data_IF_734492305190
#
_entry.id   IF_734492305190
#
_cell.length_a   1.000
_cell.length_b   1.000
_cell.length_c   1.000
_cell.angle_alpha   90.00
_cell.angle_beta   90.00
_cell.angle_gamma   90.00
#
_symmetry.space_group_name_H-M   'P 1'
#
loop_
_entity.id
_entity.type
_entity.pdbx_description
1 polymer ?
#
# COMPACT_ATOMS: atom_id res chain seq x y z
N UNK A 1 1.62 1.16 -42.50
CA UNK A 1 0.82 1.06 -41.41
C UNK A 1 1.04 -0.72 -41.33
N UNK A 2 1.63 -0.91 -40.15
CA UNK A 2 1.93 -2.36 -39.93
C UNK A 2 0.96 -2.73 -39.30
N UNK A 3 0.41 -3.58 -38.83
CA UNK A 3 -0.20 -4.36 -38.02
C UNK A 3 0.26 -5.32 -37.61
N UNK A 4 0.50 -5.40 -35.47
CA UNK A 4 0.88 -5.90 -34.89
C UNK A 4 -0.34 -7.28 -34.65
N UNK A 5 0.46 -8.09 -35.44
CA UNK A 5 -0.75 -9.63 -35.26
C UNK A 5 -0.51 -9.95 -33.74
N UNK A 6 -1.67 -9.71 -33.14
CA UNK A 6 -1.74 -9.98 -31.64
C UNK A 6 -1.84 -11.92 -31.93
N UNK A 7 -1.37 -12.64 -32.65
CA UNK A 7 -1.68 -13.90 -33.29
C UNK A 7 -1.13 -15.08 -31.85
N UNK A 8 -0.55 -14.48 -30.63
CA UNK A 8 -0.16 -15.64 -29.81
C UNK A 8 -0.99 -16.42 -28.64
N UNK A 9 -1.98 -17.68 -28.97
CA UNK A 9 -3.00 -17.79 -28.39
C UNK A 9 -2.09 -17.73 -27.17
N UNK A 10 -2.90 -16.49 -26.05
CA UNK A 10 -2.72 -16.65 -24.21
C UNK A 10 -2.75 -18.29 -23.65
N UNK A 11 -1.81 -18.68 -23.67
CA UNK A 11 -2.00 -19.95 -22.74
C UNK A 11 -2.69 -19.73 -21.30
N UNK A 12 -3.77 -20.13 -21.35
CA UNK A 12 -4.19 -20.07 -20.30
C UNK A 12 -3.90 -21.48 -19.09
N UNK A 13 -3.46 -21.11 -18.03
CA UNK A 13 -2.42 -22.15 -17.03
C UNK A 13 -3.85 -22.85 -16.28
N UNK A 14 -3.71 -23.87 -17.22
CA UNK A 14 -4.84 -25.05 -16.44
C UNK A 14 -4.19 -24.91 -14.38
N UNK A 15 -5.47 -24.57 -14.36
CA UNK A 15 -5.03 -24.49 -12.48
C UNK A 15 -4.97 -25.83 -12.28
N UNK A 16 -4.20 -26.31 -11.48
CA UNK A 16 -3.82 -27.79 -10.95
C UNK A 16 -5.37 -28.27 -10.27
N UNK A 17 -6.01 -29.11 -10.35
CA UNK A 17 -7.06 -29.80 -9.80
C UNK A 17 -7.28 -29.58 -8.51
N UNK A 18 -7.68 -28.93 -7.61
CA UNK A 18 -7.60 -28.61 -5.99
C UNK A 18 -7.56 -30.24 -5.62
N UNK A 19 -7.08 -30.56 -4.57
CA UNK A 19 -7.49 -31.71 -3.73
C UNK A 19 -8.42 -31.94 -3.00
N UNK A 20 -9.22 -32.48 -2.12
CA UNK A 20 -10.38 -32.24 -1.05
C UNK A 20 -9.42 -31.65 0.17
N UNK A 21 -8.31 -32.07 0.32
CA UNK A 21 -7.76 -31.62 1.62
C UNK A 21 -7.37 -30.34 1.40
N UNK A 22 -7.20 -29.67 0.15
CA UNK A 22 -7.27 -27.95 -0.08
C UNK A 22 -8.23 -27.24 -0.03
N UNK A 23 -9.43 -27.94 -0.52
CA UNK A 23 -10.63 -27.05 -0.23
C UNK A 23 -11.18 -27.00 1.22
N UNK A 24 -10.61 -28.05 1.89
CA UNK A 24 -11.50 -28.26 3.74
C UNK A 24 -10.12 -27.62 4.10
N UNK A 25 -9.01 -26.80 3.75
CA UNK A 25 -8.11 -25.93 4.28
C UNK A 25 -8.69 -24.82 4.05
N UNK A 26 -9.25 -24.41 2.41
CA UNK A 26 -9.80 -23.60 1.95
C UNK A 26 -10.85 -23.06 2.76
N UNK A 27 -11.86 -23.63 3.00
CA UNK A 27 -12.80 -23.63 4.00
C UNK A 27 -12.69 -23.16 5.65
N UNK A 28 -11.68 -23.89 5.74
CA UNK A 28 -11.53 -23.84 7.43
C UNK A 28 -11.33 -22.64 7.39
N UNK A 29 -9.66 -21.95 6.52
CA UNK A 29 -9.16 -20.79 6.79
C UNK A 29 -10.19 -19.57 6.17
N UNK A 30 -11.16 -20.08 5.44
CA UNK A 30 -12.24 -18.86 5.13
C UNK A 30 -13.32 -19.14 6.47
N UNK A 31 -14.09 -19.74 6.77
CA UNK A 31 -14.45 -19.31 8.17
C UNK A 31 -13.79 -19.16 9.55
N UNK A 32 -12.18 -19.18 9.43
CA UNK A 32 -11.37 -18.42 10.84
C UNK A 32 -11.38 -17.09 10.04
N UNK A 33 -11.40 -16.37 9.19
CA UNK A 33 -11.28 -15.68 8.19
C UNK A 33 -12.45 -14.35 8.64
N UNK A 34 -13.55 -15.14 8.44
CA UNK A 34 -15.08 -15.06 8.91
C UNK A 34 -15.21 -14.25 9.73
N UNK A 35 -14.69 -15.19 11.18
CA UNK A 35 -14.80 -14.36 12.70
C UNK A 35 -13.66 -13.97 13.02
N UNK A 36 -12.70 -13.84 12.67
CA UNK A 36 -11.70 -12.84 12.53
C UNK A 36 -12.11 -11.50 12.44
N UNK A 37 -13.22 -11.41 10.96
CA UNK A 37 -13.70 -10.10 10.34
C UNK A 37 -13.74 -8.53 11.17
N UNK A 38 -14.92 -9.29 12.27
CA UNK A 38 -15.25 -7.63 12.94
C UNK A 38 -13.98 -7.23 14.33
N UNK A 39 -13.29 -7.77 14.26
CA UNK A 39 -11.63 -7.47 15.07
C UNK A 39 -10.49 -7.17 13.78
N UNK A 40 -10.41 -7.32 13.02
CA UNK A 40 -9.77 -6.67 11.79
C UNK A 40 -10.53 -5.58 11.49
N UNK A 41 -11.77 -5.31 11.17
CA UNK A 41 -12.59 -4.01 10.88
C UNK A 41 -12.64 -2.65 11.89
N UNK A 42 -12.01 -3.46 13.50
CA UNK A 42 -11.94 -2.46 14.72
C UNK A 42 -10.60 -1.71 14.21
N UNK A 43 -9.82 -2.99 14.18
CA UNK A 43 -8.32 -2.18 14.21
C UNK A 43 -7.75 -1.71 12.89
N UNK A 44 -8.89 -1.83 11.82
CA UNK A 44 -8.43 -0.63 10.50
C UNK A 44 -8.87 0.56 10.88
N UNK A 45 -10.29 0.63 11.38
CA UNK A 45 -11.29 1.86 11.65
C UNK A 45 -10.11 2.66 12.87
N UNK A 46 -10.16 2.16 13.67
CA UNK A 46 -8.92 2.98 15.03
C UNK A 46 -7.86 3.54 14.42
N UNK A 47 -7.02 2.49 13.26
CA UNK A 47 -6.07 2.69 12.53
C UNK A 47 -6.49 4.35 11.64
N UNK A 48 -7.51 4.26 10.63
CA UNK A 48 -7.80 4.99 9.86
C UNK A 48 -8.03 7.15 11.09
N UNK A 49 -9.38 6.63 11.84
CA UNK A 49 -9.12 8.00 12.84
C UNK A 49 -8.17 8.19 13.55
N UNK A 50 -7.04 7.54 13.83
CA UNK A 50 -5.58 8.10 14.16
C UNK A 50 -4.71 8.43 13.12
N UNK A 51 -4.78 8.26 11.59
CA UNK A 51 -4.57 8.90 10.91
C UNK A 51 -4.74 10.49 10.01
N UNK A 52 -6.57 10.46 10.47
CA UNK A 52 -7.57 11.69 10.60
C UNK A 52 -7.35 12.41 12.19
N UNK A 53 -6.80 12.02 13.08
CA UNK A 53 -6.79 12.82 14.26
C UNK A 53 -5.02 13.50 13.80
N UNK A 54 -3.82 12.68 13.67
CA UNK A 54 -2.58 13.03 13.31
C UNK A 54 -2.82 14.10 11.99
N UNK A 55 -3.75 14.26 11.07
CA UNK A 55 -3.91 14.87 9.86
C UNK A 55 -4.61 15.99 10.35
N UNK A 56 -5.08 16.33 11.30
CA UNK A 56 -5.84 17.77 12.02
C UNK A 56 -4.16 18.63 12.39
N UNK A 57 -3.18 17.76 13.41
CA UNK A 57 -2.35 18.59 13.24
C UNK A 57 -1.49 19.14 12.36
N UNK A 58 -1.13 18.25 10.95
CA UNK A 58 -0.10 18.14 10.08
C UNK A 58 -0.96 18.61 9.01
N UNK A 59 -2.68 18.86 9.12
CA UNK A 59 -2.25 20.74 8.11
C UNK A 59 -1.89 21.65 8.52
N UNK A 60 -1.89 22.42 9.87
CA UNK A 60 -1.68 23.55 9.91
C UNK A 60 0.47 23.71 9.70
N UNK A 61 0.94 22.77 9.38
CA UNK A 61 2.29 22.88 9.21
C UNK A 61 2.66 23.47 8.00
N UNK A 62 3.20 24.10 7.41
CA UNK A 62 3.87 24.84 6.61
C UNK A 62 4.21 23.92 5.48
N UNK A 63 4.52 24.28 4.18
CA UNK A 63 5.17 23.06 3.31
C UNK A 63 6.80 22.45 3.96
N UNK A 64 7.39 23.44 4.26
CA UNK A 64 8.74 23.47 4.33
C UNK A 64 8.86 22.70 6.20
N UNK A 65 8.05 22.77 6.98
CA UNK A 65 7.79 21.75 8.35
C UNK A 65 7.28 19.83 7.73
N UNK A 66 6.59 20.37 7.09
CA UNK A 66 5.65 19.06 6.28
C UNK A 66 6.45 18.24 5.66
N UNK A 67 7.96 18.87 5.06
CA UNK A 67 9.37 18.06 4.46
C UNK A 67 10.06 17.67 5.67
N UNK A 68 10.29 18.19 6.41
CA UNK A 68 10.79 18.10 7.42
C UNK A 68 10.04 16.70 8.01
N UNK A 69 9.19 16.40 8.56
CA UNK A 69 8.45 15.44 9.50
C UNK A 69 8.42 14.23 8.41
N UNK A 70 8.53 14.87 7.02
CA UNK A 70 8.78 13.15 6.16
C UNK A 70 10.19 12.98 5.89
N UNK A 71 11.05 13.77 6.40
CA UNK A 71 12.29 13.79 6.66
C UNK A 71 12.62 12.48 8.16
N UNK A 72 11.77 13.21 8.65
CA UNK A 72 12.31 12.46 10.03
C UNK A 72 11.40 10.99 10.15
N UNK A 73 10.22 10.62 9.53
CA UNK A 73 9.62 9.69 9.17
C UNK A 73 10.24 8.62 8.45
N UNK A 74 10.88 9.24 7.43
CA UNK A 74 12.10 8.53 6.56
C UNK A 74 13.08 7.69 7.32
N UNK A 75 13.99 8.15 8.24
CA UNK A 75 14.61 7.84 9.12
C UNK A 75 14.08 6.88 10.18
N UNK A 76 12.81 7.13 10.66
CA UNK A 76 12.40 6.49 12.04
C UNK A 76 11.85 5.25 11.20
N UNK A 77 11.75 5.25 9.76
CA UNK A 77 11.13 4.07 8.91
C UNK A 77 12.25 3.31 9.09
N UNK A 78 13.50 3.56 8.93
CA UNK A 78 14.78 2.80 8.47
C UNK A 78 15.23 2.18 9.72
N UNK A 79 15.29 2.86 10.87
CA UNK A 79 15.77 2.53 12.36
C UNK A 79 14.46 1.44 12.90
N UNK A 80 13.51 1.88 13.19
CA UNK A 80 12.01 1.09 13.80
C UNK A 80 11.58 -0.01 12.79
N UNK A 81 11.51 0.20 11.52
CA UNK A 81 10.68 -0.34 10.55
C UNK A 81 9.74 0.01 10.30
N UNK A 82 8.59 -0.55 9.91
CA UNK A 82 7.17 -0.39 9.66
C UNK A 82 6.27 -1.21 10.66
N UNK A 83 6.38 0.03 11.98
CA UNK A 83 6.04 0.01 12.90
C UNK A 83 4.33 0.48 12.76
N UNK A 84 3.13 0.21 13.42
CA UNK A 84 1.85 0.85 13.21
C UNK A 84 1.58 2.10 12.88
N UNK A 85 2.75 2.87 14.24
CA UNK A 85 2.92 4.17 14.30
C UNK A 85 3.42 4.96 13.29
N UNK A 86 4.47 4.38 12.70
CA UNK A 86 5.14 5.24 11.70
C UNK A 86 4.24 4.93 10.47
N UNK A 87 3.42 4.12 10.22
CA UNK A 87 2.80 3.80 9.49
C UNK A 87 1.35 4.85 9.26
N UNK A 88 0.82 5.11 10.40
CA UNK A 88 -0.18 5.96 10.75
C UNK A 88 0.34 7.44 10.80
N UNK A 89 1.65 8.02 11.11
CA UNK A 89 2.20 9.24 10.80
C UNK A 89 2.30 9.06 9.22
N UNK A 90 2.91 8.29 7.97
CA UNK A 90 2.70 8.27 6.69
C UNK A 90 1.69 8.39 6.34
N UNK A 91 0.98 7.67 6.46
CA UNK A 91 -0.92 7.69 6.01
C UNK A 91 -1.15 9.32 6.17
N UNK A 92 -1.03 10.10 7.44
CA UNK A 92 -1.43 11.27 7.59
C UNK A 92 -0.77 12.56 6.96
N UNK A 93 0.59 12.07 6.26
CA UNK A 93 1.53 12.75 5.81
C UNK A 93 0.91 12.99 3.99
N UNK A 94 0.53 11.53 3.93
CA UNK A 94 0.15 11.45 2.36
C UNK A 94 -1.11 11.83 2.38
N UNK A 95 -2.30 11.39 3.27
CA UNK A 95 -3.18 12.53 2.92
C UNK A 95 -3.02 13.77 3.13
N UNK A 96 -2.55 14.32 3.74
CA UNK A 96 -2.34 16.15 3.44
C UNK A 96 -1.81 16.81 2.38
N UNK A 97 -0.28 15.66 1.95
CA UNK A 97 0.31 16.10 0.76
C UNK A 97 -0.79 16.11 -0.48
N UNK A 98 -1.58 15.22 -0.74
CA UNK A 98 -2.12 14.60 -1.46
C UNK A 98 -3.68 15.78 -1.70
N UNK A 99 -4.06 16.30 -0.10
CA UNK A 99 -4.69 17.61 -0.73
C UNK A 99 -4.30 18.85 -0.76
N UNK A 100 -3.48 18.74 -0.67
CA UNK A 100 -2.74 20.00 -1.06
C UNK A 100 -2.56 19.98 -2.74
N UNK A 101 -1.79 19.01 -3.16
CA UNK A 101 -1.28 19.10 -4.66
C UNK A 101 -2.45 18.57 -5.50
N UNK A 102 -3.15 17.62 -4.97
CA UNK A 102 -4.26 16.98 -6.07
C UNK A 102 -5.59 18.08 -6.11
N UNK A 103 -5.84 18.23 -4.82
CA UNK A 103 -7.05 19.09 -3.94
C UNK A 103 -7.72 18.01 -3.78
N UNK A 104 -7.40 16.62 -3.53
CA UNK A 104 -8.23 15.38 -2.72
C UNK A 104 -7.57 15.00 -1.35
N UNK A 105 -8.75 14.77 -0.83
CA UNK A 105 -8.23 14.63 0.88
C UNK A 105 -9.05 13.34 1.09
N UNK A 106 -8.35 11.87 1.35
CA UNK A 106 -8.54 10.42 1.49
C UNK A 106 -9.54 10.90 2.51
N UNK A 107 -10.53 10.05 1.84
CA UNK A 107 -12.04 9.49 3.05
C UNK A 107 -11.24 8.04 3.60
N UNK A 108 -12.39 8.35 5.23
CA UNK A 108 -11.92 7.20 6.03
C UNK A 108 -11.90 6.05 5.58
N UNK A 109 -12.62 5.92 4.44
CA UNK A 109 -12.71 4.01 3.68
C UNK A 109 -11.41 4.27 3.11
N UNK A 110 -10.93 4.79 2.74
CA UNK A 110 -9.96 4.78 2.20
C UNK A 110 -8.52 4.58 2.55
N UNK A 111 -8.68 5.55 3.45
CA UNK A 111 -7.63 5.07 4.78
C UNK A 111 -7.72 3.75 5.53
N UNK A 112 -8.58 2.88 5.42
CA UNK A 112 -9.11 1.68 6.05
C UNK A 112 -8.42 0.58 4.97
N UNK A 113 -8.63 1.18 3.13
CA UNK A 113 -8.63 0.21 2.42
C UNK A 113 -6.72 0.50 2.51
N UNK A 114 -5.97 1.61 2.05
CA UNK A 114 -4.83 1.54 2.30
C UNK A 114 -4.36 0.75 3.43
N UNK A 115 -4.72 0.91 4.39
CA UNK A 115 -4.46 -0.10 5.36
C UNK A 115 -4.35 -1.72 5.51
N UNK A 116 -5.37 -2.44 5.20
CA UNK A 116 -5.79 -3.44 5.05
C UNK A 116 -4.74 -3.90 3.80
N UNK A 117 -4.67 -3.17 2.82
CA UNK A 117 -3.47 -3.50 1.29
C UNK A 117 -1.84 -3.73 2.46
N UNK A 118 -1.60 -3.16 2.87
CA UNK A 118 -0.67 -3.25 3.87
C UNK A 118 -0.37 -4.39 4.74
N UNK A 119 -1.38 -4.71 4.97
CA UNK A 119 -1.65 -6.03 5.64
C UNK A 119 -1.85 -7.32 4.75
N UNK A 120 -1.40 -7.29 3.79
CA UNK A 120 -1.73 -7.94 2.38
C UNK A 120 -3.19 -8.71 2.12
N UNK A 121 -4.11 -8.04 2.42
CA UNK A 121 -5.67 -8.01 1.78
C UNK A 121 -5.47 -7.09 0.49
N UNK A 122 -6.91 -8.18 0.16
CA UNK A 122 -6.63 -7.59 -1.14
C UNK A 122 -7.56 -6.61 -0.69
N UNK A 123 -8.51 -5.04 -1.32
CA UNK A 123 -9.22 -4.16 -0.82
C UNK A 123 -9.74 -4.40 -2.23
N UNK A 124 -11.07 -4.73 -2.26
CA UNK A 124 -12.19 -4.39 -3.19
C UNK A 124 -13.18 -3.42 -3.18
N UNK A 125 -13.11 -2.44 -4.24
CA UNK A 125 -13.71 -1.24 -4.26
C UNK A 125 -14.65 -0.52 -5.69
N UNK A 126 -15.85 0.03 -5.33
CA UNK A 126 -16.93 0.11 -6.56
C UNK A 126 -15.74 1.36 -7.54
N UNK A 127 -16.62 1.35 -8.59
CA UNK A 127 -16.27 1.69 -9.71
C UNK A 127 -16.28 3.66 -9.10
N UNK A 128 -15.32 4.30 -9.56
CA UNK A 128 -15.26 5.96 -8.71
C UNK A 128 -15.60 5.73 -7.16
N UNK A 129 -14.79 4.96 -5.99
CA UNK A 129 -14.46 5.23 -4.79
C UNK A 129 -12.76 5.19 -4.40
N UNK A 130 -12.07 5.49 -5.60
CA UNK A 130 -10.90 6.63 -5.76
C UNK A 130 -9.63 5.20 -5.03
N UNK A 131 -10.37 4.25 -6.48
CA UNK A 131 -8.96 2.95 -5.99
C UNK A 131 -7.44 3.78 -6.05
N UNK A 132 -7.59 4.96 -7.11
CA UNK A 132 -6.05 5.49 -7.71
C UNK A 132 -5.30 5.67 -6.14
N UNK A 133 -6.40 6.65 -5.75
CA UNK A 133 -5.70 7.58 -4.27
C UNK A 133 -5.80 7.05 -3.52
N UNK A 134 -6.48 5.50 -3.12
CA UNK A 134 -6.11 4.72 -2.04
C UNK A 134 -4.95 3.99 -1.86
N UNK A 135 -4.29 3.95 -3.42
CA UNK A 135 -3.11 2.96 -3.25
C UNK A 135 -2.44 3.76 -3.28
N UNK A 136 -2.13 5.05 -3.40
CA UNK A 136 -1.21 5.79 -2.97
C UNK A 136 -0.09 5.67 -1.69
N UNK A 137 -1.69 5.33 -0.69
CA UNK A 137 -1.11 5.45 0.64
C UNK A 137 -0.29 4.22 1.01
N UNK A 138 -0.26 2.69 0.85
CA UNK A 138 0.58 1.87 0.69
C UNK A 138 1.78 2.12 -0.53
N UNK A 139 1.73 2.59 -1.37
CA UNK A 139 3.21 2.56 -2.33
C UNK A 139 3.86 3.51 -1.82
N UNK A 140 3.74 4.80 -1.29
CA UNK A 140 4.97 5.12 -0.53
C UNK A 140 5.56 5.15 0.81
N UNK A 141 4.72 3.97 1.80
CA UNK A 141 5.59 3.39 2.27
C UNK A 141 6.46 1.88 1.83
N UNK A 142 5.61 1.71 1.14
CA UNK A 142 6.82 0.72 0.06
C UNK A 142 7.89 1.06 -0.48
N UNK A 143 7.56 1.89 -1.42
CA UNK A 143 8.69 2.84 -2.49
C UNK A 143 9.96 2.99 -1.38
N UNK A 144 9.58 3.51 0.03
CA UNK A 144 10.42 3.97 1.06
C UNK A 144 11.46 2.80 1.75
N UNK A 145 10.82 1.49 1.63
CA UNK A 145 11.59 0.73 2.01
C UNK A 145 13.25 0.66 1.24
N UNK A 146 14.46 0.59 1.48
CA UNK A 146 15.39 0.48 0.71
C UNK A 146 15.30 -1.37 0.56
N UNK A 147 15.11 -1.76 -0.29
CA UNK A 147 14.61 -2.91 -1.11
C UNK A 147 15.93 -3.77 -0.13
N UNK A 148 16.26 -4.43 0.36
CA UNK A 148 16.86 -5.82 1.25
C UNK A 148 17.77 -6.16 -0.09
N UNK A 149 16.84 -6.35 -1.51
CA UNK A 149 17.42 -7.18 -2.41
C UNK A 149 18.36 -6.45 -3.09
N UNK A 150 18.93 -5.00 -2.87
CA UNK A 150 19.72 -4.24 -3.37
C UNK A 150 21.17 -4.43 -1.97
N UNK A 151 21.35 -4.98 -1.55
CA UNK A 151 22.32 -5.25 -0.27
C UNK A 151 22.85 -6.50 -0.56
N UNK A 152 22.58 -7.33 -0.85
CA UNK A 152 22.88 -8.70 -0.59
C UNK A 152 23.74 -8.89 -2.45
N UNK A 153 23.40 -8.12 -3.14
CA UNK A 153 24.26 -8.45 -4.29
C UNK A 153 23.87 -9.43 -5.42
N UNK A 154 22.80 -10.72 -4.89
CA UNK A 154 22.51 -11.70 -5.42
C UNK A 154 21.64 -11.66 -6.72
N UNK A 155 22.01 -11.77 -7.40
CA UNK A 155 20.84 -10.90 -8.94
C UNK A 155 19.82 -12.66 -9.08
N UNK A 156 18.98 -11.98 -9.01
CA UNK A 156 17.92 -13.00 -9.30
C UNK A 156 18.15 -13.12 -10.99
N UNK A 157 18.24 -13.63 -11.97
CA UNK A 157 18.37 -13.61 -13.05
C UNK A 157 16.56 -13.63 -13.40
N UNK A 158 16.34 -12.32 -14.75
CA UNK A 158 15.30 -12.04 -14.98
C UNK A 158 14.66 -10.63 -14.72
N UNK A 159 14.89 -9.95 -13.80
CA UNK A 159 14.23 -8.49 -13.62
C UNK A 159 15.63 -7.39 -14.19
N UNK A 160 14.53 -6.71 -14.79
CA UNK A 160 14.80 -5.41 -15.21
C UNK A 160 15.88 -4.89 -14.18
N UNK A 161 16.76 -3.96 -14.57
CA UNK A 161 17.59 -2.53 -13.33
C UNK A 161 16.68 -1.45 -13.50
N UNK A 162 16.32 -1.24 -12.11
CA UNK A 162 15.68 -0.17 -11.83
C UNK A 162 17.31 1.16 -11.89
N UNK A 163 17.36 1.52 -13.07
CA UNK A 163 18.54 2.35 -13.44
C UNK A 163 17.84 3.90 -11.56
N UNK A 164 19.37 4.64 -11.44
CA UNK A 164 19.00 5.57 -10.91
C UNK A 164 18.13 6.65 -11.52
N UNK A 165 16.67 6.64 -10.99
CA UNK A 165 15.92 7.98 -11.33
C UNK A 165 16.69 9.00 -11.18
N UNK A 166 17.10 9.93 -12.28
CA UNK A 166 17.87 11.17 -12.04
C UNK A 166 16.90 12.17 -11.24
N UNK A 167 17.39 12.41 -10.59
CA UNK A 167 17.07 14.26 -9.81
C UNK A 167 16.93 15.02 -10.93
N UNK A 168 15.89 15.56 -11.25
CA UNK A 168 15.94 16.39 -12.19
C UNK A 168 14.14 17.36 -12.18
N UNK A 169 14.92 18.46 -11.39
CA UNK A 169 14.14 19.36 -11.00
C UNK A 169 13.07 19.88 -9.71
#
# INVERSE_FOLDING_TARGET
>A
MTAIALDQPYYERVDPREGRVDEMLIRGQGWLSRRMAPIRRRRLIGFAIQAEQLGTAISDLSDAAMLEAAGGLRARLIRDGMTRENAVRAFALTREACARQLGLRHYRVQLMGGAAMLERCVCEMETGEGKTITAVLPAVLRARRPSSACRDGQRLPGRARCGPIAAGL
#
